data_IF_275546514989
#
_entry.id   IF_275546514989
#
_cell.length_a   1.000
_cell.length_b   1.000
_cell.length_c   1.000
_cell.angle_alpha   90.00
_cell.angle_beta   90.00
_cell.angle_gamma   90.00
#
_symmetry.space_group_name_H-M   'P 1'
#
loop_
_entity.id
_entity.type
_entity.pdbx_description
1 polymer ?
#
# COMPACT_ATOMS: atom_id res chain seq x y z
N UNK A 1 -13.39 -33.26 -8.65
CA UNK A 1 -13.92 -34.89 -9.52
C UNK A 1 -14.36 -34.35 -10.76
N UNK A 2 -15.20 -33.01 -10.57
CA UNK A 2 -16.30 -32.60 -11.95
C UNK A 2 -14.95 -32.05 -12.86
N UNK A 3 -13.79 -31.59 -12.67
CA UNK A 3 -13.39 -30.79 -13.51
C UNK A 3 -11.83 -31.58 -14.31
N UNK A 4 -11.88 -32.89 -14.58
CA UNK A 4 -11.14 -33.83 -14.95
C UNK A 4 -9.93 -33.01 -15.02
N UNK A 5 -9.21 -32.39 -13.92
CA UNK A 5 -7.81 -32.08 -14.10
C UNK A 5 -7.64 -30.46 -14.82
N UNK A 6 -8.94 -30.06 -15.35
CA UNK A 6 -8.33 -28.80 -16.03
C UNK A 6 -8.68 -27.94 -14.94
N UNK A 7 -9.03 -27.43 -13.84
CA UNK A 7 -9.07 -26.69 -12.68
C UNK A 7 -7.62 -26.84 -12.09
N UNK A 8 -6.31 -25.75 -12.01
CA UNK A 8 -5.14 -25.48 -10.96
C UNK A 8 -5.62 -24.81 -9.94
N UNK A 9 -5.70 -25.77 -8.79
CA UNK A 9 -5.65 -24.82 -7.35
C UNK A 9 -4.21 -24.31 -6.93
N UNK A 10 -4.15 -22.57 -6.75
CA UNK A 10 -3.20 -21.98 -6.22
C UNK A 10 -3.98 -21.88 -4.47
N UNK A 11 -3.10 -21.99 -3.47
CA UNK A 11 -2.72 -22.07 -2.31
C UNK A 11 -2.15 -21.28 -1.93
N UNK A 12 -2.16 -19.88 -1.20
CA UNK A 12 -1.51 -19.41 -0.74
C UNK A 12 -0.82 -19.65 0.82
N UNK A 13 0.08 -19.20 1.03
CA UNK A 13 0.94 -19.84 2.65
C UNK A 13 -0.06 -21.13 3.03
N UNK A 14 0.70 -22.18 1.86
CA UNK A 14 0.25 -23.89 2.07
C UNK A 14 0.56 -24.02 3.12
N UNK A 15 1.51 -23.63 3.78
CA UNK A 15 1.90 -24.36 5.33
C UNK A 15 0.62 -24.26 6.19
N UNK A 16 -0.17 -23.37 6.09
CA UNK A 16 -0.98 -23.30 7.63
C UNK A 16 -2.01 -24.50 7.31
N UNK A 17 -2.15 -24.93 5.77
CA UNK A 17 -3.22 -26.19 5.76
C UNK A 17 -2.46 -26.83 6.17
N UNK A 18 -1.02 -27.17 5.32
CA UNK A 18 -0.34 -28.30 6.29
C UNK A 18 -0.11 -28.69 7.55
N UNK A 19 0.29 -27.59 8.72
CA UNK A 19 0.53 -27.63 10.13
C UNK A 19 -0.36 -27.38 10.64
N UNK A 20 -1.64 -27.60 10.16
CA UNK A 20 -2.97 -27.13 11.22
C UNK A 20 -3.38 -28.45 11.73
N UNK A 21 -2.97 -29.36 11.62
CA UNK A 21 -3.05 -30.70 12.08
C UNK A 21 -2.60 -31.31 13.58
N UNK A 22 -1.73 -29.70 14.19
CA UNK A 22 -1.31 -30.88 15.03
C UNK A 22 -2.54 -29.86 16.51
N UNK A 23 -3.82 -29.51 16.31
CA UNK A 23 -4.70 -28.96 17.47
C UNK A 23 -5.65 -30.21 17.43
N UNK A 24 -5.90 -31.01 18.97
CA UNK A 24 -6.98 -31.67 19.22
C UNK A 24 -8.51 -31.06 18.57
N UNK A 25 -9.25 -31.68 17.39
CA UNK A 25 -10.27 -31.46 17.15
C UNK A 25 -10.72 -30.53 15.66
N UNK A 26 -9.30 -30.68 14.70
CA UNK A 26 -9.47 -29.49 13.92
C UNK A 26 -9.21 -30.99 12.43
N UNK A 27 -10.49 -30.39 11.45
CA UNK A 27 -10.23 -31.71 10.47
C UNK A 27 -9.11 -31.40 9.34
N UNK A 28 -7.68 -32.21 9.57
CA UNK A 28 -6.36 -32.25 8.77
C UNK A 28 -6.57 -31.91 7.71
N UNK A 29 -6.93 -30.48 7.06
CA UNK A 29 -6.79 -30.17 5.51
C UNK A 29 -5.86 -31.16 4.84
N UNK A 30 -4.60 -30.90 5.25
CA UNK A 30 -3.30 -31.65 4.83
C UNK A 30 -3.48 -32.99 4.43
N UNK A 31 -4.49 -34.04 5.35
CA UNK A 31 -4.72 -35.11 5.29
C UNK A 31 -5.79 -35.11 4.47
N UNK A 32 -6.56 -34.63 4.07
CA UNK A 32 -7.63 -34.54 2.92
C UNK A 32 -6.81 -34.30 1.40
N UNK A 33 -5.70 -33.26 1.47
CA UNK A 33 -5.24 -32.88 0.29
C UNK A 33 -3.91 -34.18 -0.21
N UNK A 34 -3.63 -34.91 0.60
CA UNK A 34 -2.08 -35.60 0.35
C UNK A 34 -3.42 -36.83 -0.88
N UNK A 35 -3.98 -37.55 -0.24
CA UNK A 35 -4.42 -38.67 -1.25
C UNK A 35 -5.06 -38.10 -2.51
N UNK A 36 -5.42 -36.87 -2.37
CA UNK A 36 -6.08 -36.03 -3.98
C UNK A 36 -4.54 -35.91 -4.79
N UNK A 37 -3.58 -35.24 -4.70
CA UNK A 37 -2.57 -35.40 -5.07
C UNK A 37 -1.47 -36.03 -5.38
N UNK A 38 -1.82 -37.34 -4.36
CA UNK A 38 -1.16 -38.44 -4.29
C UNK A 38 -1.97 -39.11 -5.96
N UNK A 39 -2.92 -38.99 -6.20
CA UNK A 39 -3.83 -39.82 -7.19
C UNK A 39 -3.92 -39.00 -8.62
N UNK A 40 -3.43 -37.63 -8.52
CA UNK A 40 -3.42 -36.42 -9.62
C UNK A 40 -4.71 -36.05 -10.03
N UNK A 41 -5.55 -35.90 -8.91
CA UNK A 41 -7.13 -35.62 -9.25
C UNK A 41 -6.91 -34.47 -8.90
N UNK A 42 -6.16 -33.98 -7.97
CA UNK A 42 -5.85 -32.24 -8.00
C UNK A 42 -4.25 -31.69 -8.21
N UNK A 43 -4.82 -31.06 -9.31
CA UNK A 43 -3.17 -30.02 -9.54
C UNK A 43 -2.89 -28.45 -8.78
N UNK A 44 -1.96 -28.73 -8.25
CA UNK A 44 -1.98 -27.13 -6.95
C UNK A 44 -0.71 -26.90 -6.89
N UNK A 45 -0.72 -25.34 -7.07
CA UNK A 45 0.46 -24.60 -6.97
C UNK A 45 0.49 -24.07 -5.35
N UNK A 46 1.48 -24.02 -4.56
CA UNK A 46 1.26 -23.70 -3.43
C UNK A 46 2.12 -22.49 -3.40
N UNK A 47 2.02 -21.80 -2.62
CA UNK A 47 3.22 -20.64 -2.18
C UNK A 47 3.81 -20.76 -0.57
N UNK A 48 4.63 -20.48 -0.01
CA UNK A 48 5.20 -20.55 1.12
C UNK A 48 6.46 -19.42 1.02
N UNK A 49 6.92 -19.32 2.18
CA UNK A 49 8.60 -19.26 2.67
C UNK A 49 9.43 -20.33 2.77
N UNK A 50 10.30 -20.27 2.62
CA UNK A 50 11.80 -20.82 2.71
C UNK A 50 12.06 -21.76 3.83
N UNK A 51 11.69 -20.68 4.92
CA UNK A 51 11.63 -21.53 6.34
C UNK A 51 10.18 -21.98 6.83
N UNK A 52 9.47 -21.99 6.28
CA UNK A 52 7.84 -22.68 6.20
C UNK A 52 7.92 -23.67 5.70
N UNK A 53 8.52 -23.97 4.23
CA UNK A 53 8.73 -25.36 3.41
C UNK A 53 9.52 -25.74 4.11
N UNK A 54 10.99 -25.51 4.84
CA UNK A 54 11.43 -26.20 5.23
C UNK A 54 11.02 -27.43 6.50
N UNK A 55 10.12 -26.29 7.31
CA UNK A 55 9.56 -26.88 8.85
C UNK A 55 8.22 -27.41 8.44
N UNK A 56 8.03 -27.85 7.12
CA UNK A 56 6.44 -28.11 7.51
C UNK A 56 6.12 -28.97 5.92
N UNK A 57 6.63 -28.77 5.19
CA UNK A 57 6.85 -29.37 3.62
C UNK A 57 7.90 -30.49 3.63
N UNK A 58 8.60 -30.42 3.41
CA UNK A 58 10.06 -30.77 4.15
C UNK A 58 10.23 -31.74 4.39
N UNK A 59 9.76 -31.79 5.33
CA UNK A 59 10.10 -33.26 6.51
C UNK A 59 8.42 -33.73 6.46
N UNK A 60 7.53 -33.61 5.66
CA UNK A 60 6.76 -34.38 5.14
C UNK A 60 6.79 -34.99 3.78
N UNK A 61 7.26 -36.31 4.21
CA UNK A 61 7.66 -37.31 2.80
C UNK A 61 6.85 -37.03 2.42
N UNK A 62 5.13 -37.39 2.24
CA UNK A 62 4.04 -37.39 1.49
C UNK A 62 3.81 -36.00 0.74
N UNK A 63 4.32 -35.02 0.94
CA UNK A 63 4.23 -33.83 0.21
C UNK A 63 5.42 -33.36 -0.21
N UNK A 64 6.61 -33.70 -0.16
CA UNK A 64 8.12 -33.40 -0.29
C UNK A 64 7.95 -34.18 -2.04
N UNK A 65 7.22 -35.34 -1.82
CA UNK A 65 7.46 -36.17 -3.33
C UNK A 65 6.56 -35.76 -4.08
N UNK A 66 5.73 -35.04 -3.70
CA UNK A 66 3.90 -34.19 -4.64
C UNK A 66 4.11 -33.10 -4.78
N UNK A 67 5.11 -31.98 -4.48
CA UNK A 67 5.45 -30.91 -4.84
C UNK A 67 6.75 -30.57 -4.97
N UNK A 68 7.04 -30.58 -6.64
CA UNK A 68 8.44 -30.01 -7.12
C UNK A 68 8.85 -28.21 -6.46
N UNK A 69 9.93 -27.75 -5.98
CA UNK A 69 10.09 -26.63 -5.39
C UNK A 69 10.46 -25.32 -6.31
N UNK A 70 10.16 -24.77 -6.44
CA UNK A 70 10.85 -23.37 -7.66
C UNK A 70 10.36 -22.08 -6.86
N UNK A 71 12.23 -22.20 -6.37
CA UNK A 71 12.89 -20.65 -5.90
C UNK A 71 12.19 -19.81 -6.77
N UNK A 72 12.15 -18.52 -6.21
CA UNK A 72 11.50 -16.96 -6.59
C UNK A 72 12.55 -16.11 -5.77
N UNK A 73 13.23 -15.90 -6.71
CA UNK A 73 14.35 -14.37 -5.65
C UNK A 73 13.97 -13.69 -5.70
N UNK A 74 14.25 -12.25 -4.85
CA UNK A 74 14.26 -11.30 -4.36
C UNK A 74 14.52 -10.15 -6.18
N UNK A 75 13.22 -9.54 -7.00
CA UNK A 75 14.13 -9.22 -8.22
C UNK A 75 15.07 -8.08 -8.13
N UNK A 76 16.07 -7.95 -9.46
CA UNK A 76 17.08 -6.97 -9.01
C UNK A 76 16.34 -5.53 -8.92
N UNK A 77 17.89 -4.56 -9.18
CA UNK A 77 16.63 -2.91 -8.81
C UNK A 77 16.46 -2.77 -10.17
N UNK A 78 17.04 -3.39 -11.15
CA UNK A 78 15.93 -3.10 -12.67
C UNK A 78 14.87 -3.30 -12.72
N UNK A 79 14.98 -4.80 -12.39
CA UNK A 79 13.28 -5.08 -12.74
C UNK A 79 12.20 -4.99 -11.38
N UNK A 80 12.87 -4.29 -10.40
CA UNK A 80 12.02 -3.64 -9.52
C UNK A 80 11.39 -2.25 -9.84
N UNK A 81 12.48 -1.54 -10.72
CA UNK A 81 11.93 -0.45 -10.86
C UNK A 81 10.90 -0.49 -12.68
N UNK A 82 11.16 -1.48 -13.11
CA UNK A 82 9.94 -2.14 -14.17
C UNK A 82 8.27 -2.13 -13.28
N UNK A 83 8.63 -3.11 -12.81
CA UNK A 83 7.30 -3.46 -11.73
C UNK A 83 7.02 -2.14 -10.69
N UNK A 84 7.52 -1.42 -10.70
CA UNK A 84 6.79 -0.17 -9.53
C UNK A 84 5.97 0.71 -11.33
N UNK A 85 7.25 0.97 -12.28
CA UNK A 85 6.29 1.46 -13.21
C UNK A 85 5.08 0.70 -13.90
N UNK A 86 4.49 -0.31 -13.52
CA UNK A 86 3.91 -0.97 -14.02
C UNK A 86 2.74 -1.02 -13.03
N UNK A 87 2.56 -0.59 -11.77
CA UNK A 87 1.71 -0.21 -10.37
C UNK A 87 1.91 0.95 -10.68
N UNK A 88 2.26 2.23 -10.78
CA UNK A 88 2.30 3.49 -11.10
C UNK A 88 0.93 3.98 -11.04
N UNK A 89 0.16 3.75 -12.14
CA UNK A 89 -1.13 4.56 -12.48
C UNK A 89 -2.21 3.96 -11.20
N UNK A 90 -2.18 2.59 -10.67
CA UNK A 90 -2.73 2.45 -9.82
C UNK A 90 -3.04 3.04 -8.45
N UNK A 91 -1.15 3.12 -8.38
CA UNK A 91 -0.99 4.24 -7.17
C UNK A 91 -1.33 5.77 -7.32
N UNK A 92 -0.81 6.52 -8.17
CA UNK A 92 -1.89 7.71 -8.88
C UNK A 92 -2.80 8.24 -8.83
N UNK A 93 -3.84 7.50 -9.26
CA UNK A 93 -5.38 6.89 -8.62
C UNK A 93 -6.03 6.86 -7.53
N UNK A 94 -5.12 6.15 -6.51
CA UNK A 94 -5.77 6.03 -5.37
C UNK A 94 -5.16 7.44 -4.24
N UNK A 95 -4.04 7.74 -4.86
CA UNK A 95 -3.53 8.79 -3.68
C UNK A 95 -3.82 10.36 -4.57
N UNK A 96 -4.55 10.38 -5.99
CA UNK A 96 -4.56 11.39 -6.22
C UNK A 96 -3.17 12.47 -6.54
N UNK A 97 -2.31 11.85 -6.75
CA UNK A 97 -0.54 12.81 -6.97
C UNK A 97 -0.26 11.93 -8.50
N UNK A 98 0.42 12.72 -8.79
CA UNK A 98 1.42 12.34 -10.11
C UNK A 98 3.26 11.47 -9.46
N UNK A 99 3.60 10.74 -9.75
CA UNK A 99 4.81 10.06 -9.51
C UNK A 99 5.44 10.10 -10.77
N UNK A 100 7.14 10.56 -10.40
CA UNK A 100 7.72 10.00 -11.25
C UNK A 100 8.56 9.29 -11.94
N UNK A 101 9.38 9.26 -12.52
CA UNK A 101 10.18 8.09 -13.05
C UNK A 101 11.19 8.57 -11.88
N UNK A 102 11.70 9.22 -11.54
CA UNK A 102 13.07 9.45 -10.61
C UNK A 102 12.70 9.51 -9.31
N UNK A 103 11.20 9.57 -8.80
CA UNK A 103 10.85 9.34 -7.61
C UNK A 103 10.47 7.96 -7.86
N UNK A 104 10.11 6.92 -8.98
CA UNK A 104 10.26 5.36 -8.49
C UNK A 104 11.87 4.93 -8.52
N UNK A 105 12.73 5.36 -8.95
CA UNK A 105 14.06 5.85 -9.21
C UNK A 105 14.63 5.47 -8.06
N UNK A 106 14.59 6.72 -7.05
CA UNK A 106 15.03 6.96 -5.92
C UNK A 106 14.28 5.76 -4.88
N UNK A 107 12.96 5.67 -4.71
CA UNK A 107 12.44 4.41 -3.80
C UNK A 107 12.86 3.28 -4.06
N UNK A 108 13.45 2.55 -5.51
CA UNK A 108 14.13 1.75 -5.55
C UNK A 108 15.52 1.49 -4.80
N UNK A 109 16.38 2.49 -5.06
CA UNK A 109 17.62 2.69 -4.85
C UNK A 109 17.70 2.99 -2.88
N UNK A 110 16.74 4.08 -2.59
CA UNK A 110 16.81 4.15 -0.82
C UNK A 110 16.20 3.20 -0.28
N UNK A 111 15.41 2.27 -0.67
CA UNK A 111 14.59 1.51 0.17
C UNK A 111 15.72 0.18 0.15
N UNK A 112 16.45 -0.17 -0.63
CA UNK A 112 17.27 -0.96 -1.47
C UNK A 112 18.64 -0.75 -0.17
N UNK A 113 19.10 0.54 -0.50
CA UNK A 113 20.36 1.02 0.67
C UNK A 113 19.88 1.02 2.22
N UNK A 114 18.90 1.39 2.85
CA UNK A 114 18.41 1.63 3.95
C UNK A 114 17.55 1.18 4.83
N UNK A 115 16.56 -0.18 4.18
CA UNK A 115 15.41 -0.86 4.37
C UNK A 115 16.39 -2.27 4.19
N UNK A 116 16.99 -2.86 5.73
CA UNK A 116 17.74 -4.19 5.13
C UNK A 116 16.55 -5.51 5.63
N UNK A 117 15.64 -5.08 6.68
CA UNK A 117 14.48 -6.28 7.27
C UNK A 117 13.45 -6.55 5.80
N UNK A 118 13.76 -5.87 5.02
CA UNK A 118 12.14 -6.19 4.00
C UNK A 118 12.96 -6.37 2.67
N UNK A 119 12.53 -7.08 1.55
CA UNK A 119 12.94 -7.67 0.37
C UNK A 119 12.53 -6.72 -0.52
N UNK A 120 12.42 -6.51 -1.72
CA UNK A 120 11.93 -5.54 -3.33
C UNK A 120 11.22 -6.52 -3.73
N UNK A 121 10.15 -6.06 -4.78
CA UNK A 121 9.76 -4.57 -4.62
C UNK A 121 8.98 -4.24 -3.37
N UNK A 122 8.45 -4.91 -2.63
CA UNK A 122 7.69 -4.26 -1.39
C UNK A 122 8.04 -3.19 -0.46
N UNK A 123 10.00 -3.33 -0.61
CA UNK A 123 9.83 -2.03 0.55
C UNK A 123 10.10 -0.80 -0.15
N UNK A 124 9.99 -0.80 -1.41
CA UNK A 124 10.48 -0.17 -2.71
C UNK A 124 8.59 0.49 -2.76
N UNK A 125 7.98 -0.11 -2.86
CA UNK A 125 6.40 -0.11 -3.31
C UNK A 125 5.74 0.58 -1.47
N UNK A 126 6.00 0.06 -0.65
CA UNK A 126 5.70 0.77 0.70
C UNK A 126 5.99 2.15 1.07
N UNK A 127 7.47 2.08 0.12
CA UNK A 127 8.12 3.79 0.25
C UNK A 127 7.32 4.66 -0.57
N UNK A 128 6.64 4.27 -1.75
CA UNK A 128 6.25 5.37 -2.82
C UNK A 128 4.73 5.41 -2.21
N UNK A 129 4.28 4.22 -1.48
CA UNK A 129 2.96 4.69 -1.15
C UNK A 129 2.34 5.48 0.47
N UNK A 130 3.96 5.24 0.97
CA UNK A 130 3.92 6.52 2.66
C UNK A 130 4.35 8.06 1.55
N UNK A 131 5.14 7.87 0.56
CA UNK A 131 5.26 9.49 0.38
C UNK A 131 4.28 9.89 -0.53
N UNK A 132 3.66 8.95 -1.68
CA UNK A 132 2.41 9.55 -1.91
C UNK A 132 1.72 9.72 -1.03
N UNK A 133 1.12 9.39 0.04
CA UNK A 133 0.18 9.27 1.11
C UNK A 133 0.81 10.82 1.80
N UNK A 134 1.95 11.38 2.16
CA UNK A 134 2.44 12.19 2.64
C UNK A 134 2.61 13.82 1.39
N UNK A 135 2.25 13.65 0.48
CA UNK A 135 2.52 14.80 -0.74
C UNK A 135 0.96 15.02 -0.82
N UNK A 136 -0.04 14.34 -0.46
CA UNK A 136 -1.21 14.00 -0.57
C UNK A 136 -2.06 15.43 0.74
N UNK A 137 -1.35 14.66 1.86
CA UNK A 137 -1.92 15.65 2.91
C UNK A 137 -1.33 17.07 2.92
N UNK A 138 -0.14 16.78 2.65
CA UNK A 138 0.12 18.40 2.45
C UNK A 138 -0.42 19.40 1.64
N UNK A 139 -1.26 18.55 0.42
CA UNK A 139 -2.04 19.08 -0.22
C UNK A 139 -3.86 19.65 0.12
N UNK A 140 -3.57 19.08 1.29
CA UNK A 140 -5.07 19.14 1.97
C UNK A 140 -4.66 20.56 3.25
N UNK A 141 -3.66 20.39 3.65
CA UNK A 141 -3.05 21.47 5.03
C UNK A 141 -3.32 22.87 4.30
N UNK A 142 -3.89 23.67 4.58
CA UNK A 142 -4.19 24.89 4.24
C UNK A 142 -2.54 25.86 4.43
N UNK A 143 -1.82 26.29 3.19
CA UNK A 143 -1.25 27.38 3.60
C UNK A 143 -0.89 27.78 4.94
N UNK A 144 -0.02 27.74 5.78
CA UNK A 144 0.37 28.51 6.94
C UNK A 144 0.03 30.58 6.27
N UNK A 145 0.54 30.71 5.30
CA UNK A 145 -0.01 32.29 4.95
C UNK A 145 -1.83 32.48 4.44
N UNK A 146 -2.29 31.04 4.21
CA UNK A 146 -3.58 31.47 3.82
C UNK A 146 -4.58 31.45 5.35
N UNK A 147 -4.16 30.96 6.21
CA UNK A 147 -4.52 30.42 7.66
C UNK A 147 -4.91 31.64 8.44
N UNK A 148 -3.35 32.61 8.22
CA UNK A 148 -3.03 34.00 8.60
C UNK A 148 -4.11 34.98 7.85
N UNK A 149 -4.03 35.09 6.54
CA UNK A 149 -5.02 35.83 5.81
C UNK A 149 -6.65 35.61 6.26
N UNK A 150 -6.83 34.34 6.57
CA UNK A 150 -8.37 34.05 6.95
C UNK A 150 -8.70 34.78 8.54
N UNK A 151 -7.84 34.14 9.03
CA UNK A 151 -7.85 35.14 10.44
C UNK A 151 -8.02 36.80 10.50
N UNK A 152 -6.81 37.66 9.52
CA UNK A 152 -6.95 38.65 9.52
C UNK A 152 -8.01 39.06 8.57
N UNK A 153 -8.55 38.52 7.78
CA UNK A 153 -10.20 39.01 6.96
C UNK A 153 -11.71 39.08 7.99
N UNK A 154 -11.12 37.89 9.15
CA UNK A 154 -12.42 37.52 10.16
C UNK A 154 -11.99 38.72 11.35
N UNK A 155 -10.84 39.28 11.65
CA UNK A 155 -10.80 40.54 11.98
C UNK A 155 -11.24 41.64 11.65
N UNK A 156 -10.74 42.04 10.51
CA UNK A 156 -11.24 43.27 9.48
C UNK A 156 -13.07 43.23 9.55
N UNK A 157 -13.46 42.28 9.74
CA UNK A 157 -15.37 42.00 9.32
C UNK A 157 -15.70 42.29 11.08
N UNK A 158 -14.84 41.79 11.33
CA UNK A 158 -15.54 42.27 13.07
C UNK A 158 -15.26 43.65 13.53
N UNK A 159 -14.16 44.53 12.69
CA UNK A 159 -13.72 45.52 13.26
C UNK A 159 -14.98 46.97 12.10
N UNK A 160 -15.34 46.06 11.14
CA UNK A 160 -16.21 47.18 9.75
C UNK A 160 -17.72 46.74 10.44
N UNK A 161 -17.79 45.85 10.88
CA UNK A 161 -18.99 45.43 11.85
C UNK A 161 -19.30 46.25 13.05
N UNK A 162 -18.44 46.35 13.55
CA UNK A 162 -18.22 47.30 14.76
C UNK A 162 -18.14 48.76 14.43
N UNK A 163 -17.93 49.12 13.38
CA UNK A 163 -17.60 50.36 13.23
C UNK A 163 -18.90 50.91 12.34
N UNK A 164 -19.61 50.32 11.37
CA UNK A 164 -20.92 50.63 11.13
C UNK A 164 -21.80 50.56 12.00
N UNK A 165 -22.04 49.58 13.50
CA UNK A 165 -22.55 49.33 14.37
C UNK A 165 -22.58 51.25 15.17
N UNK A 166 -21.18 51.64 15.39
CA UNK A 166 -21.08 52.73 15.81
C UNK A 166 -21.13 54.36 15.12
N UNK A 167 -22.01 54.00 13.55
CA UNK A 167 -22.23 54.76 13.47
C UNK A 167 -20.92 55.56 12.33
N UNK A 168 -19.40 54.88 11.99
CA UNK A 168 -18.36 55.26 11.84
C UNK A 168 -17.90 54.76 10.50
N UNK A 169 -19.12 55.73 9.36
CA UNK A 169 -19.15 55.57 8.34
C UNK A 169 -17.88 55.27 7.15
N UNK A 170 -16.95 56.23 7.63
CA UNK A 170 -15.68 56.87 6.95
C UNK A 170 -14.90 55.33 7.07
N UNK A 171 -14.62 54.90 8.52
CA UNK A 171 -13.74 53.73 8.87
C UNK A 171 -14.76 52.74 8.68
N UNK A 172 -15.44 52.06 8.23
CA UNK A 172 -16.64 50.97 7.95
C UNK A 172 -15.96 51.09 6.09
N UNK A 173 -16.14 52.36 5.45
CA UNK A 173 -15.93 52.19 4.03
C UNK A 173 -14.37 51.55 3.42
N UNK A 174 -13.34 52.30 4.19
CA UNK A 174 -11.92 51.95 4.59
C UNK A 174 -11.72 50.51 4.59
N UNK A 175 -12.07 49.69 5.43
CA UNK A 175 -12.46 48.41 6.26
C UNK A 175 -12.79 47.94 5.09
N UNK A 176 -13.97 47.86 4.43
CA UNK A 176 -14.27 47.12 3.09
C UNK A 176 -13.68 47.05 2.40
N UNK A 177 -12.66 48.36 1.76
CA UNK A 177 -11.79 48.23 0.71
C UNK A 177 -10.49 47.23 1.26
N UNK A 178 -10.20 47.56 2.33
CA UNK A 178 -9.04 46.29 2.96
C UNK A 178 -9.66 44.93 2.64
N UNK A 179 -11.04 44.98 3.05
CA UNK A 179 -11.66 43.11 3.15
C UNK A 179 -11.14 42.75 1.61
N UNK A 180 -11.94 43.51 0.50
CA UNK A 180 -11.91 43.26 -0.60
C UNK A 180 -10.52 43.12 -1.43
N UNK A 181 -9.51 44.19 -1.03
CA UNK A 181 -8.03 43.49 -1.44
C UNK A 181 -7.32 42.54 -1.17
N UNK A 182 -7.78 42.14 0.25
CA UNK A 182 -7.53 40.90 1.18
C UNK A 182 -8.12 39.39 0.10
N UNK A 183 -9.21 39.29 -0.16
CA UNK A 183 -9.91 37.92 -1.16
C UNK A 183 -9.34 38.35 -2.55
N UNK A 184 -8.84 39.53 -3.33
CA UNK A 184 -8.37 39.09 -4.13
C UNK A 184 -6.45 38.34 -4.42
#
# INVERSE_FOLDING_TARGET
KKSDGQIILFIDELHTIVGAGKTEGSMDAGNMLKPMLARGELHCIGATTLDEYRKYIEKDAALERRFQPIHVDEPSLEESIQILKGLRDRYEAHHRVSITDDAIDAAVKLSDRYITDRFLPDKAIDLIDEAASKVRLRSYTTPPNLKELEVKLEEIRKEKDAAVQSQEFEKAASLRDMEQRLRE
#
